data_IF_248638647027
#
_entry.id   IF_248638647027
#
_cell.length_a   1.000
_cell.length_b   1.000
_cell.length_c   1.000
_cell.angle_alpha   90.00
_cell.angle_beta   90.00
_cell.angle_gamma   90.00
#
_symmetry.space_group_name_H-M   'P 1'
#
loop_
_entity.id
_entity.type
_entity.pdbx_description
1 polymer ?
#
# COMPACT_ATOMS: atom_id res chain seq x y z
N UNK A 1 8.86 -27.94 -5.78
CA UNK A 1 7.42 -27.76 -5.60
C UNK A 1 7.81 -26.58 -6.41
N UNK A 2 7.67 -26.82 -8.12
CA UNK A 2 7.94 -25.27 -8.70
C UNK A 2 6.53 -24.31 -8.25
N UNK A 3 7.14 -23.03 -7.65
CA UNK A 3 6.24 -22.53 -7.76
C UNK A 3 5.35 -21.44 -9.11
N UNK A 4 4.01 -21.71 -9.09
CA UNK A 4 3.63 -21.02 -10.49
C UNK A 4 4.10 -19.55 -10.49
N UNK A 5 5.34 -19.05 -11.27
CA UNK A 5 4.87 -17.85 -10.86
C UNK A 5 3.96 -16.69 -11.56
N UNK A 6 3.39 -16.41 -10.33
CA UNK A 6 2.29 -15.61 -10.84
C UNK A 6 2.76 -14.13 -11.65
N UNK A 7 1.92 -14.31 -12.89
CA UNK A 7 2.59 -13.36 -14.28
C UNK A 7 2.48 -11.53 -13.53
N UNK A 8 2.98 -10.64 -13.84
CA UNK A 8 2.48 -9.37 -13.16
C UNK A 8 1.50 -8.79 -13.95
N UNK A 9 0.62 -8.23 -13.01
CA UNK A 9 -0.90 -7.35 -13.58
C UNK A 9 0.03 -5.84 -14.56
N UNK A 10 0.26 -5.50 -13.11
CA UNK A 10 1.06 -4.13 -13.43
C UNK A 10 2.48 -3.68 -12.97
N UNK A 11 3.29 -3.02 -13.82
CA UNK A 11 4.90 -2.98 -13.35
C UNK A 11 5.41 -1.51 -13.95
N UNK A 12 6.05 -0.42 -12.77
CA UNK A 12 6.59 0.28 -13.55
C UNK A 12 7.56 0.65 -12.63
N UNK A 13 8.21 1.66 -12.86
CA UNK A 13 10.09 1.46 -11.69
C UNK A 13 9.46 1.62 -10.48
N UNK A 14 8.55 1.53 -9.84
CA UNK A 14 8.16 1.80 -8.31
C UNK A 14 7.27 0.88 -7.83
N UNK A 15 6.84 0.14 -8.28
CA UNK A 15 6.00 -1.05 -7.72
C UNK A 15 5.90 -2.00 -9.12
N UNK A 16 5.81 -3.33 -8.88
CA UNK A 16 4.81 -4.43 -9.52
C UNK A 16 3.56 -5.19 -8.50
N UNK A 17 2.57 -4.98 -9.26
CA UNK A 17 1.21 -5.33 -8.70
C UNK A 17 0.98 -7.16 -9.27
N UNK A 18 0.85 -7.68 -8.79
CA UNK A 18 0.59 -9.29 -8.98
C UNK A 18 -0.72 -9.34 -8.44
N UNK A 19 -1.25 -11.02 -8.36
CA UNK A 19 -2.25 -11.34 -8.06
C UNK A 19 -3.22 -10.78 -6.44
N UNK A 20 -1.95 -11.39 -5.97
CA UNK A 20 -2.34 -11.14 -4.56
C UNK A 20 -1.16 -10.72 -3.33
N UNK A 21 -0.59 -9.80 -4.25
CA UNK A 21 0.72 -8.98 -3.49
C UNK A 21 1.10 -7.92 -4.48
N UNK A 22 1.52 -7.14 -3.77
CA UNK A 22 2.78 -6.42 -4.37
C UNK A 22 3.60 -5.92 -4.21
N UNK A 23 5.16 -5.73 -5.18
CA UNK A 23 6.34 -5.90 -4.84
C UNK A 23 6.75 -3.93 -4.62
N UNK A 24 6.76 -3.42 -4.07
CA UNK A 24 7.52 -2.05 -3.49
C UNK A 24 9.03 -1.95 -3.81
N UNK A 25 9.20 -1.31 -5.07
CA UNK A 25 11.08 -1.39 -5.52
C UNK A 25 11.44 0.02 -4.53
N UNK A 26 12.85 -0.52 -4.09
CA UNK A 26 14.09 0.92 -3.65
C UNK A 26 13.48 0.57 -2.00
N UNK A 27 12.90 -0.15 -1.48
CA UNK A 27 12.03 -0.16 -0.77
C UNK A 27 13.33 0.53 1.07
N UNK A 28 14.64 -0.56 1.13
CA UNK A 28 14.97 -0.88 1.77
C UNK A 28 16.23 -0.01 1.86
N UNK A 29 16.44 0.95 2.32
CA UNK A 29 17.93 1.86 2.40
C UNK A 29 18.92 0.55 3.75
N UNK A 30 20.28 1.24 2.81
CA UNK A 30 20.56 2.07 1.79
C UNK A 30 20.59 1.06 0.38
N UNK A 31 20.38 0.10 0.53
CA UNK A 31 20.81 -1.07 -0.47
C UNK A 31 19.44 -1.04 -2.06
N UNK A 32 18.12 -0.67 -1.22
CA UNK A 32 17.16 -0.78 -2.28
C UNK A 32 16.91 -2.05 -2.56
N UNK A 33 17.13 -2.96 -0.92
CA UNK A 33 16.31 -4.16 -1.45
C UNK A 33 14.57 -3.81 -1.93
N UNK A 34 13.95 -5.29 -2.64
CA UNK A 34 12.39 -4.76 -2.76
C UNK A 34 11.41 -5.43 -1.49
N UNK A 35 10.37 -4.73 -0.95
CA UNK A 35 9.21 -4.70 0.19
C UNK A 35 8.16 -6.03 -0.60
N UNK A 36 7.98 -7.09 -0.37
CA UNK A 36 6.55 -7.94 -0.79
C UNK A 36 5.84 -7.23 0.32
N UNK A 37 4.46 -7.34 -0.30
CA UNK A 37 3.25 -6.36 0.78
C UNK A 37 1.85 -7.23 0.10
N UNK A 38 1.65 -8.62 1.10
CA UNK A 38 0.31 -8.82 0.53
C UNK A 38 -0.66 -8.22 0.63
N UNK A 39 -1.47 -8.39 0.11
CA UNK A 39 -3.26 -7.17 -0.25
C UNK A 39 -3.80 -7.82 1.23
N UNK A 40 -3.45 -8.61 1.85
CA UNK A 40 -4.35 -9.40 2.96
C UNK A 40 -3.53 -8.36 3.96
N UNK A 41 -2.53 -8.13 3.81
CA UNK A 41 -1.91 -7.29 5.00
C UNK A 41 -2.34 -6.03 5.14
N UNK A 42 -2.88 -5.44 3.84
CA UNK A 42 -3.68 -3.99 3.82
C UNK A 42 -4.59 -4.04 4.98
N UNK A 43 -4.55 -2.78 5.58
CA UNK A 43 -5.97 -2.59 6.29
C UNK A 43 -6.99 -1.50 5.36
N UNK A 44 -6.08 -0.49 5.29
CA UNK A 44 -6.52 0.72 4.86
C UNK A 44 -5.37 1.39 3.40
N UNK A 45 -6.17 1.21 2.08
CA UNK A 45 -5.37 1.99 1.39
C UNK A 45 -5.76 3.94 0.97
N UNK A 46 -5.13 4.53 0.81
CA UNK A 46 -5.66 5.89 0.49
C UNK A 46 -4.51 6.92 -0.25
N UNK A 47 -5.13 7.34 -1.06
CA UNK A 47 -5.02 8.11 -2.47
C UNK A 47 -4.62 10.07 -1.76
N UNK A 48 -3.32 10.19 -1.54
CA UNK A 48 -3.57 11.63 -1.46
C UNK A 48 -2.17 12.52 -1.47
N UNK A 49 -2.35 14.07 -1.39
CA UNK A 49 -1.46 14.93 -2.38
C UNK A 49 -0.12 15.41 -1.17
N UNK A 50 0.87 15.20 -2.44
CA UNK A 50 2.33 15.54 -1.74
C UNK A 50 2.53 16.37 -1.29
N UNK A 51 1.82 18.12 -1.31
CA UNK A 51 1.44 18.99 -0.40
C UNK A 51 0.93 19.10 0.97
N UNK A 52 0.26 18.05 1.13
CA UNK A 52 -0.20 17.84 2.44
C UNK A 52 0.66 17.72 3.53
N UNK A 53 1.94 16.95 3.17
CA UNK A 53 2.96 16.17 3.83
C UNK A 53 3.90 17.42 4.19
N UNK A 54 3.53 18.42 3.79
CA UNK A 54 4.42 19.59 4.82
C UNK A 54 6.21 19.46 4.39
N UNK A 55 7.04 19.28 5.45
CA UNK A 55 8.47 19.36 5.42
C UNK A 55 8.51 17.83 4.73
N UNK A 56 7.42 17.14 5.03
CA UNK A 56 7.91 15.03 4.73
C UNK A 56 8.21 15.16 3.40
N UNK A 57 7.51 15.79 2.81
CA UNK A 57 7.61 15.71 1.17
C UNK A 57 9.18 15.92 0.58
N UNK A 58 10.24 16.37 1.19
CA UNK A 58 11.53 16.60 0.62
C UNK A 58 12.55 15.03 0.86
N UNK A 59 11.70 14.42 2.07
CA UNK A 59 12.37 13.26 2.30
C UNK A 59 12.03 12.61 0.52
N UNK A 60 13.72 11.79 0.40
CA UNK A 60 13.64 10.89 -0.52
C UNK A 60 13.47 9.64 -0.76
N UNK A 61 14.06 9.06 0.41
CA UNK A 61 13.86 7.71 1.22
C UNK A 61 14.38 7.64 2.56
N UNK A 62 13.51 6.39 3.21
CA UNK A 62 13.41 6.24 4.61
C UNK A 62 12.00 7.16 4.90
N UNK A 63 12.10 7.14 6.33
CA UNK A 63 11.06 7.97 6.94
C UNK A 63 11.67 9.30 7.61
N UNK A 64 10.68 10.85 7.58
CA UNK A 64 11.38 11.44 7.66
C UNK A 64 10.39 11.55 9.15
N UNK A 65 10.17 12.95 9.29
CA UNK A 65 9.25 13.30 10.93
C UNK A 65 7.87 12.70 11.33
N UNK A 66 7.26 12.16 10.09
CA UNK A 66 6.20 11.32 9.77
C UNK A 66 6.44 10.02 9.76
N UNK A 67 5.49 9.33 10.18
CA UNK A 67 5.70 7.68 11.09
C UNK A 67 5.26 6.85 9.83
N UNK A 68 5.47 7.88 8.48
CA UNK A 68 5.41 7.09 6.63
C UNK A 68 6.99 6.65 6.34
N UNK A 69 7.02 5.71 6.05
CA UNK A 69 8.06 5.19 5.43
C UNK A 69 8.19 5.11 4.02
N UNK A 70 9.33 5.94 3.47
CA UNK A 70 8.78 5.97 1.75
C UNK A 70 10.31 5.16 0.91
N UNK A 71 9.88 4.51 0.17
CA UNK A 71 10.95 3.67 -0.81
C UNK A 71 11.64 5.17 -1.68
N UNK A 72 12.99 4.35 -1.92
CA UNK A 72 13.62 5.46 -2.74
C UNK A 72 12.79 6.33 -4.12
N UNK A 73 12.31 8.02 -4.05
CA UNK A 73 12.22 8.17 -5.17
C UNK A 73 12.47 9.22 -5.19
N UNK A 74 13.80 10.02 -6.30
CA UNK A 74 14.34 10.99 -5.95
C UNK A 74 13.79 12.48 -7.08
N UNK A 75 12.44 11.97 -7.28
CA UNK A 75 11.86 12.63 -8.34
C UNK A 75 10.78 13.04 -7.18
N UNK A 76 10.35 12.74 -5.94
CA UNK A 76 9.02 13.40 -4.88
C UNK A 76 9.05 14.79 -4.43
N UNK A 77 9.92 15.30 -4.74
CA UNK A 77 9.77 16.60 -4.69
C UNK A 77 9.83 17.60 -5.60
N UNK A 78 9.87 17.14 -7.04
CA UNK A 78 9.76 17.99 -7.43
C UNK A 78 8.91 18.17 -9.00
N UNK A 79 8.43 16.65 -8.89
CA UNK A 79 7.49 16.23 -10.22
C UNK A 79 6.46 15.06 -9.90
N UNK A 80 5.79 15.27 -8.28
CA UNK A 80 5.15 13.92 -7.70
C UNK A 80 3.85 14.72 -7.42
N UNK A 81 3.18 14.91 -7.97
CA UNK A 81 1.36 15.34 -7.38
C UNK A 81 0.69 14.84 -6.30
N UNK A 82 0.90 13.42 -6.11
CA UNK A 82 0.15 12.42 -5.71
C UNK A 82 1.06 11.19 -5.13
N UNK A 83 0.20 10.75 -3.61
CA UNK A 83 1.26 9.44 -3.07
C UNK A 83 0.16 8.64 -2.75
N UNK A 84 0.19 7.22 -2.54
CA UNK A 84 -0.55 6.06 -2.12
C UNK A 84 0.13 5.89 -0.38
N UNK A 85 -0.80 5.87 0.10
CA UNK A 85 -0.13 5.34 1.68
C UNK A 85 -1.12 4.10 1.95
N UNK A 86 0.08 3.26 2.29
CA UNK A 86 -0.73 1.79 2.77
C UNK A 86 -0.69 1.45 4.32
N UNK A 87 -1.74 1.74 4.75
CA UNK A 87 -1.34 1.25 6.29
C UNK A 87 -1.64 -0.69 6.46
N UNK A 88 -0.67 -1.32 6.88
CA UNK A 88 -0.36 -2.26 6.84
C UNK A 88 -0.61 -3.06 8.53
N UNK A 89 -1.21 -2.08 9.30
CA UNK A 89 -1.15 -2.69 10.45
C UNK A 89 -0.09 -2.51 11.11
N UNK A 90 1.26 -2.06 10.68
CA UNK A 90 2.70 -2.60 10.98
C UNK A 90 2.89 -0.77 11.13
N UNK A 91 3.85 -0.29 11.75
CA UNK A 91 4.60 0.86 11.78
C UNK A 91 5.94 0.54 10.91
N UNK A 92 6.45 1.42 10.51
CA UNK A 92 5.63 2.58 10.13
C UNK A 92 4.59 2.54 8.95
N UNK A 93 3.62 3.53 8.78
CA UNK A 93 2.64 3.47 7.37
C UNK A 93 3.82 3.23 5.62
N UNK A 94 3.62 2.60 5.16
CA UNK A 94 4.26 2.78 3.64
C UNK A 94 3.88 4.20 2.84
N UNK A 95 4.58 4.95 2.29
CA UNK A 95 4.16 6.04 1.30
C UNK A 95 4.56 5.48 -0.06
N UNK A 96 4.15 5.73 -0.98
CA UNK A 96 4.64 5.00 -2.54
C UNK A 96 4.46 5.86 -3.14
N UNK A 97 4.96 6.66 -3.97
CA UNK A 97 5.17 7.75 -5.20
C UNK A 97 5.55 7.28 -6.76
N UNK A 98 5.13 7.25 -8.10
CA UNK A 98 5.57 7.06 -8.45
C UNK A 98 4.73 8.30 -9.55
N UNK A 99 4.69 8.07 -11.07
CA UNK A 99 4.76 8.86 -12.29
C UNK A 99 3.13 8.96 -11.96
N UNK A 100 2.58 10.33 -11.70
CA UNK A 100 1.21 10.87 -11.74
C UNK A 100 0.35 9.88 -13.03
N UNK A 101 0.86 10.00 -13.95
CA UNK A 101 0.04 9.18 -14.95
C UNK A 101 -0.62 7.98 -14.47
N UNK A 102 0.45 6.75 -13.45
CA UNK A 102 0.25 5.69 -13.33
C UNK A 102 -0.60 5.42 -12.00
N UNK A 103 -0.47 7.22 -11.15
CA UNK A 103 -0.62 6.34 -9.60
C UNK A 103 -2.20 6.02 -8.95
N UNK A 104 -3.33 6.91 -10.44
CA UNK A 104 -4.33 6.64 -9.91
C UNK A 104 -4.70 4.83 -10.80
N UNK A 105 -3.67 4.85 -11.69
CA UNK A 105 -4.20 3.08 -11.89
C UNK A 105 -4.23 2.01 -11.12
N UNK A 106 -2.77 2.43 -10.25
CA UNK A 106 -2.15 1.44 -8.86
C UNK A 106 -3.16 1.49 -8.09
N UNK A 107 -3.60 2.52 -7.69
CA UNK A 107 -4.50 2.94 -6.66
C UNK A 107 -6.06 1.96 -6.57
N UNK A 108 -6.59 2.20 -7.79
CA UNK A 108 -7.72 1.60 -8.26
C UNK A 108 -7.34 0.11 -7.96
N UNK A 109 -6.44 -0.08 -8.27
CA UNK A 109 -6.07 -1.81 -8.19
C UNK A 109 -5.70 -2.74 -6.95
N UNK A 110 -5.05 -1.63 -6.25
CA UNK A 110 -5.17 -2.32 -4.98
C UNK A 110 -6.00 -1.79 -4.19
N UNK A 111 -6.58 -0.80 -3.98
CA UNK A 111 -8.33 -0.73 -3.59
C UNK A 111 -9.30 -2.24 -3.92
N UNK A 112 -9.19 -2.08 -5.15
CA UNK A 112 -10.08 -3.26 -5.76
C UNK A 112 -9.96 -4.91 -4.93
N UNK A 113 -8.47 -5.06 -4.94
CA UNK A 113 -8.02 -6.32 -3.82
C UNK A 113 -8.40 -6.31 -2.20
N UNK A 114 -8.39 -5.35 -1.64
CA UNK A 114 -8.95 -4.86 -0.64
C UNK A 114 -10.52 -5.25 -0.37
N UNK A 115 -11.54 -4.42 -1.40
CA UNK A 115 -12.49 -4.60 -1.55
C UNK A 115 -13.25 -6.16 -1.26
N UNK A 116 -12.42 -6.89 -2.12
CA UNK A 116 -12.52 -8.18 -2.59
C UNK A 116 -12.56 -9.23 -0.82
N UNK A 117 -11.43 -8.89 -0.05
CA UNK A 117 -11.30 -9.03 1.22
C UNK A 117 -12.87 -9.24 1.97
N UNK A 118 -13.78 -7.90 2.01
CA UNK A 118 -14.70 -8.00 2.47
C UNK A 118 -15.55 -8.61 2.23
N UNK A 119 -16.00 -8.89 1.25
CA UNK A 119 -16.87 -10.22 0.29
C UNK A 119 -16.75 -11.66 0.87
N UNK A 120 -15.36 -11.76 1.21
CA UNK A 120 -15.09 -13.49 1.73
C UNK A 120 -15.25 -13.40 2.65
N UNK A 121 -15.51 -12.33 4.35
CA UNK A 121 -16.07 -12.45 5.42
C UNK A 121 -17.47 -12.57 5.51
N UNK A 122 -17.70 -13.69 5.64
CA UNK A 122 -18.71 -14.89 5.88
C UNK A 122 -20.07 -13.96 6.66
N UNK A 123 -20.70 -13.56 6.39
CA UNK A 123 -22.15 -12.37 7.41
C UNK A 123 -21.91 -13.57 8.62
N UNK A 124 -22.05 -12.81 9.44
CA UNK A 124 -21.82 -13.29 11.39
C UNK A 124 -24.01 -13.49 11.07
N UNK A 125 -23.80 -14.87 11.16
CA UNK A 125 -24.89 -15.94 11.57
C UNK A 125 -25.45 -15.09 13.34
N UNK A 126 -27.13 -14.93 12.45
CA UNK A 126 -27.68 -14.39 13.48
C UNK A 126 -27.24 -15.40 15.57
N UNK A 127 -26.94 -16.84 15.31
CA UNK A 127 -26.26 -17.46 16.18
C UNK A 127 -25.28 -16.85 16.89
N UNK A 128 -23.71 -15.69 16.63
CA UNK A 128 -23.29 -15.31 17.41
C UNK A 128 -23.64 -14.18 18.47
N UNK A 129 -24.74 -13.91 18.46
CA UNK A 129 -25.19 -12.47 19.84
C UNK A 129 -25.08 -13.54 20.56
N UNK A 130 -24.69 -13.19 21.89
CA UNK A 130 -24.94 -13.66 23.10
C UNK A 130 -26.19 -13.41 23.77
N UNK A 131 -26.57 -14.57 24.02
CA UNK A 131 -28.28 -14.49 24.70
C UNK A 131 -27.85 -14.30 26.11
N UNK A 132 -27.41 -12.30 26.49
CA UNK A 132 -27.58 -12.26 28.03
C UNK A 132 -28.30 -10.86 27.60
N UNK A 133 -29.51 -10.53 27.31
CA UNK A 133 -30.33 -8.96 27.88
C UNK A 133 -31.43 -10.01 28.54
N UNK A 134 -31.39 -10.21 29.24
CA UNK A 134 -32.48 -10.22 30.26
C UNK A 134 -31.55 -9.82 32.02
N UNK A 135 -32.63 -8.38 31.58
CA UNK A 135 -32.72 -7.08 33.00
C UNK A 135 -33.78 -7.12 32.30
#
# INVERSE_FOLDING_TARGET
MSEKLSSPVYTNDYVTCYDNYLIVHDYYFPFGNRKMIKYADIDKCELGYIDELGFSKIKLWGMALSPIWWPADLHRHTGREKYILLDTQQWPKIGITMNDNEIDQIYYFISSKLSTKHLDKEPKTFSDIPVNLKK
#
